data_IF_807443819232
#
_entry.id   IF_807443819232
#
_cell.length_a   1.000
_cell.length_b   1.000
_cell.length_c   1.000
_cell.angle_alpha   90.00
_cell.angle_beta   90.00
_cell.angle_gamma   90.00
#
_symmetry.space_group_name_H-M   'P 1'
#
loop_
_entity.id
_entity.type
_entity.pdbx_description
1 polymer ?
#
# COMPACT_ATOMS: atom_id res chain seq x y z
N UNK A 1 36.25 -37.10 69.78
CA UNK A 1 35.15 -36.14 69.33
C UNK A 1 34.83 -36.17 67.64
N UNK A 2 35.41 -37.11 67.28
CA UNK A 2 35.52 -37.77 65.81
C UNK A 2 34.22 -38.66 65.13
N UNK A 3 33.31 -39.25 65.95
CA UNK A 3 31.85 -40.21 65.88
C UNK A 3 31.06 -38.82 65.84
N UNK A 4 30.74 -37.76 66.25
CA UNK A 4 29.72 -36.61 66.05
C UNK A 4 29.93 -36.23 64.76
N UNK A 5 31.04 -35.37 64.12
CA UNK A 5 31.11 -35.70 63.06
C UNK A 5 30.80 -36.30 61.84
N UNK A 6 30.82 -37.67 61.91
CA UNK A 6 30.57 -39.03 61.50
C UNK A 6 29.32 -39.44 61.49
N UNK A 7 28.46 -39.19 62.47
CA UNK A 7 26.94 -39.13 62.80
C UNK A 7 25.94 -38.18 61.89
N UNK A 8 26.73 -36.66 61.81
CA UNK A 8 26.35 -35.68 61.28
C UNK A 8 26.45 -35.66 59.40
N UNK A 9 27.59 -36.21 59.15
CA UNK A 9 27.88 -36.19 58.19
C UNK A 9 26.56 -37.34 57.03
N UNK A 10 26.18 -38.51 57.83
CA UNK A 10 25.56 -39.88 57.43
C UNK A 10 24.00 -39.13 57.35
N UNK A 11 23.83 -38.14 58.64
CA UNK A 11 22.35 -37.13 58.50
C UNK A 11 22.19 -36.30 57.38
N UNK A 12 22.97 -35.99 57.44
CA UNK A 12 23.64 -34.47 55.87
C UNK A 12 23.49 -35.41 54.53
N UNK A 13 23.82 -36.34 54.43
CA UNK A 13 23.94 -37.47 53.29
C UNK A 13 22.12 -38.30 52.83
N UNK A 14 21.28 -37.75 54.44
CA UNK A 14 20.10 -38.76 54.00
C UNK A 14 18.79 -37.47 53.96
N UNK A 15 19.51 -36.46 54.46
CA UNK A 15 18.47 -35.02 53.71
C UNK A 15 18.22 -34.65 52.92
N UNK A 16 19.46 -34.57 52.32
CA UNK A 16 19.16 -34.19 50.93
C UNK A 16 18.27 -34.67 49.95
N UNK A 17 17.36 -33.79 49.57
CA UNK A 17 15.99 -34.01 48.59
C UNK A 17 16.43 -34.78 47.14
N UNK A 18 16.06 -35.87 47.31
CA UNK A 18 15.84 -36.41 45.97
C UNK A 18 15.67 -35.51 44.40
N UNK A 19 16.56 -35.25 43.57
CA UNK A 19 16.86 -34.44 42.54
C UNK A 19 14.98 -34.38 41.93
N UNK A 20 14.41 -33.59 41.75
CA UNK A 20 13.23 -34.12 41.28
C UNK A 20 12.98 -33.38 39.95
N UNK A 21 12.86 -34.36 39.31
CA UNK A 21 13.01 -34.77 37.91
C UNK A 21 11.71 -33.93 37.31
N UNK A 22 11.94 -32.45 37.03
CA UNK A 22 11.13 -31.81 37.03
C UNK A 22 10.83 -31.45 35.15
N UNK A 23 9.86 -32.60 34.71
CA UNK A 23 9.68 -32.90 33.38
C UNK A 23 8.38 -30.91 33.28
N UNK A 24 10.21 -30.22 32.30
CA UNK A 24 10.08 -29.15 31.80
C UNK A 24 8.78 -28.96 30.22
N UNK A 25 8.16 -29.46 30.84
CA UNK A 25 6.82 -28.40 29.86
C UNK A 25 6.82 -27.20 29.33
N UNK A 26 7.58 -26.85 28.70
CA UNK A 26 7.42 -25.48 28.04
C UNK A 26 6.03 -24.92 28.22
N UNK A 27 5.61 -24.27 28.38
CA UNK A 27 4.32 -23.49 27.91
C UNK A 27 4.30 -22.01 27.40
N UNK A 28 3.50 -21.54 26.65
CA UNK A 28 3.91 -20.19 25.81
C UNK A 28 3.05 -19.75 26.31
N UNK A 29 3.13 -18.17 26.96
CA UNK A 29 2.17 -17.84 27.62
C UNK A 29 2.11 -16.43 27.00
N UNK A 30 0.90 -15.90 26.54
CA UNK A 30 1.09 -14.79 25.98
C UNK A 30 0.57 -13.65 26.89
N UNK A 31 1.10 -12.32 27.08
CA UNK A 31 0.89 -11.71 28.21
C UNK A 31 0.87 -10.45 26.71
N UNK A 32 -0.75 -9.98 27.29
CA UNK A 32 -0.97 -9.16 26.93
C UNK A 32 -0.51 -7.28 27.53
N UNK A 33 -0.51 -6.51 26.86
CA UNK A 33 -0.02 -5.05 27.53
C UNK A 33 -0.72 -4.35 28.69
N UNK A 34 -1.88 -5.16 28.74
CA UNK A 34 -3.10 -5.05 29.70
C UNK A 34 -2.76 -6.06 31.09
N UNK A 35 -1.58 -6.93 30.88
CA UNK A 35 -1.15 -7.63 32.08
C UNK A 35 -2.43 -8.92 31.98
N UNK A 36 -3.22 -8.68 30.92
CA UNK A 36 -3.72 -10.17 30.75
C UNK A 36 -2.79 -10.92 30.36
N UNK A 37 -3.24 -12.39 31.23
CA UNK A 37 -2.85 -13.51 31.10
C UNK A 37 -3.28 -14.46 29.71
N UNK A 38 -3.09 -15.32 29.00
CA UNK A 38 -4.01 -15.72 28.18
C UNK A 38 -2.76 -17.08 27.60
N UNK A 39 -3.34 -18.33 28.15
CA UNK A 39 -2.45 -19.98 27.78
C UNK A 39 -2.44 -20.15 26.08
N UNK A 40 -1.09 -19.86 25.73
CA UNK A 40 -1.24 -20.20 24.52
C UNK A 40 -1.44 -21.76 23.75
N UNK A 41 -2.41 -22.57 24.43
CA UNK A 41 -1.93 -24.17 24.28
C UNK A 41 -2.57 -24.51 22.84
N UNK A 42 -3.14 -23.50 22.23
CA UNK A 42 -3.34 -23.73 20.53
C UNK A 42 -2.14 -23.43 19.55
N UNK A 43 -0.89 -22.65 19.94
CA UNK A 43 0.17 -22.43 19.42
C UNK A 43 0.68 -23.41 19.08
N UNK A 44 0.63 -24.59 19.55
CA UNK A 44 1.67 -25.70 19.21
C UNK A 44 0.90 -26.44 17.94
N UNK A 45 -0.36 -26.99 18.06
CA UNK A 45 -0.60 -26.87 16.58
C UNK A 45 -1.07 -26.47 15.47
N UNK A 46 -1.55 -24.89 15.97
CA UNK A 46 -0.99 -24.09 15.04
C UNK A 46 0.29 -23.87 14.16
N UNK A 47 1.52 -24.17 14.69
CA UNK A 47 2.51 -24.04 14.23
C UNK A 47 2.80 -24.99 13.08
N UNK A 48 2.14 -26.28 13.75
CA UNK A 48 2.35 -27.63 12.98
C UNK A 48 1.90 -27.77 11.85
N UNK A 49 0.87 -26.73 11.86
CA UNK A 49 -0.42 -26.94 10.78
C UNK A 49 0.45 -26.30 9.59
N UNK A 50 0.82 -25.10 10.18
CA UNK A 50 1.31 -23.84 9.11
C UNK A 50 3.15 -24.35 8.72
N UNK A 51 3.74 -25.15 9.28
CA UNK A 51 4.98 -25.86 9.20
C UNK A 51 4.35 -26.71 7.47
N UNK A 52 3.34 -27.57 7.82
CA UNK A 52 2.47 -28.76 6.95
C UNK A 52 2.48 -27.98 5.72
N UNK A 53 1.73 -27.26 5.69
CA UNK A 53 1.34 -26.01 5.02
C UNK A 53 2.60 -25.59 3.89
N UNK A 54 3.45 -25.25 4.20
CA UNK A 54 4.59 -24.55 4.25
C UNK A 54 5.63 -25.49 3.06
N UNK A 55 5.37 -26.38 3.66
CA UNK A 55 5.78 -27.77 3.05
C UNK A 55 5.34 -28.15 1.86
N UNK A 56 3.77 -28.24 1.81
CA UNK A 56 2.85 -28.36 0.48
C UNK A 56 3.37 -27.48 -0.37
N UNK A 57 3.38 -26.17 -0.27
CA UNK A 57 3.43 -24.87 -1.35
C UNK A 57 4.96 -25.27 -1.47
N UNK A 58 6.02 -25.46 -0.73
CA UNK A 58 7.30 -25.45 -1.21
C UNK A 58 7.68 -27.02 -2.93
N UNK A 59 6.81 -27.98 -2.04
CA UNK A 59 6.58 -29.00 -2.56
C UNK A 59 6.14 -28.69 -4.48
N UNK A 60 4.50 -28.16 -4.16
CA UNK A 60 3.72 -27.78 -5.38
C UNK A 60 5.05 -27.58 -6.43
N UNK A 61 5.73 -25.87 -6.04
CA UNK A 61 6.66 -24.45 -6.74
C UNK A 61 7.64 -25.49 -6.60
N UNK A 62 8.22 -26.30 -6.28
CA UNK A 62 9.15 -27.54 -6.90
C UNK A 62 9.12 -28.14 -8.21
N UNK A 63 7.66 -28.84 -8.23
CA UNK A 63 7.38 -29.68 -9.41
C UNK A 63 6.74 -28.32 -10.69
N UNK A 64 6.43 -27.38 -10.31
CA UNK A 64 6.19 -26.36 -10.91
C UNK A 64 7.53 -25.83 -12.04
N UNK A 65 8.55 -25.91 -11.03
CA UNK A 65 9.95 -25.07 -11.44
C UNK A 65 10.58 -26.35 -12.53
N UNK A 66 10.42 -27.37 -12.47
CA UNK A 66 10.70 -28.61 -13.01
C UNK A 66 10.06 -28.74 -14.28
N UNK A 67 8.71 -28.87 -14.02
CA UNK A 67 7.36 -29.00 -15.37
C UNK A 67 8.24 -27.38 -16.58
N UNK A 68 8.24 -26.53 -15.15
CA UNK A 68 8.12 -25.16 -16.41
C UNK A 68 9.31 -25.44 -16.84
N UNK A 69 10.67 -25.38 -16.72
CA UNK A 69 12.05 -25.47 -17.41
C UNK A 69 12.28 -26.78 -18.05
N UNK A 70 11.16 -27.74 -18.10
CA UNK A 70 11.49 -28.78 -19.51
C UNK A 70 10.86 -28.54 -20.23
N UNK A 71 9.55 -27.84 -20.67
CA UNK A 71 8.77 -26.55 -21.56
C UNK A 71 9.59 -26.27 -22.12
N UNK A 72 10.86 -25.17 -21.57
CA UNK A 72 11.89 -24.40 -22.08
C UNK A 72 12.88 -25.07 -22.68
N UNK A 73 13.33 -26.36 -22.12
CA UNK A 73 14.05 -27.04 -23.16
C UNK A 73 13.81 -27.50 -24.27
N UNK A 74 12.66 -28.06 -24.56
CA UNK A 74 12.09 -28.69 -25.30
C UNK A 74 11.83 -27.53 -26.68
N UNK A 75 12.09 -26.17 -26.56
CA UNK A 75 11.70 -24.98 -27.32
C UNK A 75 13.17 -24.79 -27.57
N UNK A 76 14.09 -24.86 -27.02
CA UNK A 76 15.50 -24.61 -27.37
C UNK A 76 15.60 -25.97 -28.53
N UNK A 77 15.74 -27.03 -27.99
CA UNK A 77 16.01 -27.86 -28.84
C UNK A 77 15.08 -28.04 -30.14
N UNK A 78 14.03 -27.59 -30.67
CA UNK A 78 13.54 -27.42 -31.32
C UNK A 78 14.00 -26.74 -32.75
N UNK A 79 14.55 -25.47 -31.67
CA UNK A 79 15.11 -24.08 -32.55
C UNK A 79 16.39 -24.53 -32.69
N UNK A 80 17.07 -25.35 -32.66
CA UNK A 80 18.03 -26.49 -32.15
C UNK A 80 18.44 -27.17 -33.60
N UNK A 81 17.61 -27.87 -34.00
CA UNK A 81 17.25 -28.49 -34.93
C UNK A 81 17.11 -28.03 -36.03
N UNK A 82 15.87 -27.04 -36.23
CA UNK A 82 15.51 -26.22 -36.86
C UNK A 82 16.55 -25.63 -37.51
N UNK A 83 17.96 -25.35 -36.93
CA UNK A 83 18.96 -24.31 -37.19
C UNK A 83 19.89 -25.26 -38.23
N UNK A 84 20.33 -26.36 -37.54
CA UNK A 84 20.84 -27.45 -37.55
C UNK A 84 20.53 -28.19 -39.37
N UNK A 85 18.80 -27.93 -39.49
CA UNK A 85 18.78 -28.35 -40.95
C UNK A 85 18.66 -27.38 -42.04
N UNK A 86 18.65 -26.26 -41.00
CA UNK A 86 18.84 -24.80 -42.45
C UNK A 86 20.48 -24.89 -42.90
N UNK A 87 21.16 -25.40 -41.67
CA UNK A 87 22.64 -25.39 -42.71
C UNK A 87 22.93 -26.52 -43.14
N UNK A 88 22.45 -27.77 -43.40
CA UNK A 88 22.42 -28.98 -44.21
C UNK A 88 21.62 -28.37 -45.35
N UNK A 89 20.75 -27.84 -45.38
CA UNK A 89 19.97 -27.07 -46.41
C UNK A 89 20.62 -26.67 -47.42
N UNK A 90 21.41 -25.60 -46.78
CA UNK A 90 22.00 -24.38 -47.19
C UNK A 90 23.49 -24.94 -47.99
N UNK A 91 24.05 -26.18 -47.17
CA UNK A 91 25.25 -26.56 -47.57
C UNK A 91 24.77 -27.76 -48.66
N UNK A 92 23.88 -28.44 -48.66
CA UNK A 92 23.56 -29.16 -50.06
C UNK A 92 23.24 -27.95 -51.28
N UNK A 93 22.09 -27.07 -51.06
CA UNK A 93 22.43 -25.90 -52.09
C UNK A 93 23.76 -26.01 -52.90
N UNK A 94 24.46 -25.09 -51.58
CA UNK A 94 26.14 -24.67 -52.55
C UNK A 94 27.09 -26.13 -52.78
N UNK A 95 26.49 -27.31 -52.65
CA UNK A 95 27.28 -27.57 -53.67
C UNK A 95 26.95 -28.39 -54.85
N UNK A 96 25.52 -28.45 -54.77
CA UNK A 96 24.77 -28.31 -56.22
C UNK A 96 25.17 -27.53 -57.01
N UNK A 97 25.20 -26.18 -56.38
CA UNK A 97 25.94 -24.64 -56.93
C UNK A 97 27.18 -24.88 -57.54
N UNK A 98 28.15 -25.46 -56.92
CA UNK A 98 29.28 -25.72 -56.69
C UNK A 98 29.24 -26.57 -58.08
N UNK A 99 28.65 -28.06 -57.78
CA UNK A 99 28.95 -28.71 -59.11
C UNK A 99 27.97 -28.77 -60.09
N UNK A 100 27.36 -27.61 -60.57
CA UNK A 100 26.97 -27.06 -61.78
C UNK A 100 28.01 -25.85 -62.03
N UNK A 101 28.90 -25.21 -61.22
CA UNK A 101 30.00 -24.24 -61.82
C UNK A 101 30.55 -25.31 -62.12
N UNK A 102 31.11 -25.95 -61.89
CA UNK A 102 32.39 -26.48 -61.99
C UNK A 102 32.43 -27.79 -63.20
N UNK A 103 31.10 -28.12 -63.31
CA UNK A 103 30.16 -29.04 -65.17
C UNK A 103 30.25 -27.96 -66.14
N UNK A 104 29.85 -26.55 -65.96
CA UNK A 104 29.92 -25.00 -66.67
C UNK A 104 31.24 -25.03 -67.09
N UNK A 105 32.48 -25.11 -66.56
CA UNK A 105 33.43 -25.26 -66.25
C UNK A 105 34.36 -23.57 -66.58
N UNK A 106 33.75 -22.93 -66.03
CA UNK A 106 33.55 -21.29 -65.04
C UNK A 106 34.45 -21.71 -63.85
N UNK A 107 35.98 -21.96 -64.20
CA UNK A 107 36.58 -21.65 -62.87
C UNK A 107 35.96 -20.34 -61.84
N UNK A 108 36.30 -20.65 -60.43
CA UNK A 108 35.64 -20.21 -59.06
C UNK A 108 36.89 -18.62 -59.15
N UNK A 109 37.64 -18.65 -59.54
CA UNK A 109 38.63 -17.57 -59.41
C UNK A 109 37.96 -15.92 -60.40
N UNK A 110 37.16 -16.02 -61.59
CA UNK A 110 36.63 -14.94 -61.75
C UNK A 110 35.59 -13.99 -61.05
N UNK A 111 34.87 -14.60 -60.02
CA UNK A 111 33.86 -14.19 -59.26
C UNK A 111 34.86 -13.21 -57.54
N UNK A 112 35.69 -12.52 -58.15
CA UNK A 112 35.91 -11.36 -56.92
C UNK A 112 36.40 -10.18 -57.65
N UNK A 113 35.66 -10.16 -59.06
CA UNK A 113 36.11 -8.62 -59.75
C UNK A 113 34.38 -7.90 -60.04
N UNK A 114 33.12 -8.42 -59.55
CA UNK A 114 32.03 -7.24 -60.10
C UNK A 114 31.32 -7.71 -58.61
N UNK A 115 31.96 -6.84 -57.62
CA UNK A 115 30.57 -6.41 -56.81
C UNK A 115 31.48 -5.18 -56.67
N UNK A 116 32.24 -4.18 -56.84
CA UNK A 116 32.24 -2.98 -57.02
C UNK A 116 31.39 -1.82 -57.95
N UNK A 117 30.34 -1.57 -57.77
CA UNK A 117 29.60 -0.56 -57.50
C UNK A 117 27.86 -0.62 -57.87
N UNK A 118 27.40 -0.32 -56.27
CA UNK A 118 26.00 0.31 -56.16
C UNK A 118 25.91 0.02 -54.89
N UNK A 119 25.97 1.20 -54.06
CA UNK A 119 25.62 1.45 -52.47
C UNK A 119 24.50 0.86 -51.96
N UNK A 120 24.04 0.91 -50.62
CA UNK A 120 24.38 2.01 -49.69
C UNK A 120 24.82 0.75 -48.28
N UNK A 121 26.49 1.56 -47.45
CA UNK A 121 26.53 0.72 -46.49
C UNK A 121 25.68 2.01 -45.35
N UNK A 122 24.93 1.63 -44.23
CA UNK A 122 24.20 2.17 -42.96
C UNK A 122 25.20 1.28 -42.02
N UNK A 123 26.06 1.81 -41.25
CA UNK A 123 25.96 2.15 -39.77
C UNK A 123 27.13 2.65 -38.93
N UNK A 124 26.26 3.41 -38.19
CA UNK A 124 27.08 4.13 -36.98
C UNK A 124 27.63 5.98 -36.58
N UNK A 125 26.90 6.26 -36.10
CA UNK A 125 26.69 7.30 -34.69
C UNK A 125 25.76 7.29 -34.52
N UNK A 126 25.45 6.78 -33.37
CA UNK A 126 25.14 7.32 -32.02
C UNK A 126 24.67 8.59 -31.76
N UNK A 127 23.14 8.87 -31.02
CA UNK A 127 22.08 9.88 -30.04
C UNK A 127 22.72 11.04 -30.46
N UNK A 128 22.11 11.96 -30.92
CA UNK A 128 20.89 12.98 -30.00
C UNK A 128 19.29 13.10 -30.66
N UNK A 129 18.61 13.31 -29.97
CA UNK A 129 17.40 13.93 -29.86
C UNK A 129 16.09 13.13 -30.44
N UNK A 130 15.69 12.08 -29.80
CA UNK A 130 14.51 11.30 -29.80
C UNK A 130 13.13 13.27 -29.71
N UNK A 131 12.23 12.93 -30.83
CA UNK A 131 10.89 13.35 -30.37
C UNK A 131 10.70 14.92 -30.23
N UNK A 132 10.66 15.93 -31.24
CA UNK A 132 9.25 17.39 -31.06
C UNK A 132 8.57 16.91 -31.81
N UNK A 133 7.47 16.17 -31.82
CA UNK A 133 5.97 16.05 -32.76
C UNK A 133 5.14 15.85 -31.28
N UNK A 134 5.51 16.95 -31.16
CA UNK A 134 4.01 17.72 -30.18
C UNK A 134 3.66 19.15 -29.67
N UNK A 135 4.19 19.78 -30.44
CA UNK A 135 4.65 21.13 -30.22
C UNK A 135 3.62 22.01 -31.81
N UNK A 136 2.73 21.91 -31.30
CA UNK A 136 2.08 22.64 -32.97
C UNK A 136 0.37 22.50 -32.45
N UNK A 137 0.30 22.78 -31.27
CA UNK A 137 -1.15 23.71 -30.61
C UNK A 137 -0.43 24.71 -29.89
N UNK A 138 -0.89 26.04 -29.72
CA UNK A 138 -0.98 27.28 -29.96
C UNK A 138 -0.23 28.50 -30.09
N UNK A 139 -0.33 29.20 -30.43
CA UNK A 139 -0.66 30.52 -30.92
C UNK A 139 -0.71 31.14 -32.23
N UNK A 140 -2.39 31.68 -32.40
CA UNK A 140 -2.47 33.13 -32.27
C UNK A 140 -4.52 32.93 -32.48
N UNK A 141 -4.66 33.13 -31.76
CA UNK A 141 -5.74 34.68 -31.81
C UNK A 141 -6.57 35.22 -32.66
N UNK A 142 -7.97 35.73 -32.60
CA UNK A 142 -8.56 36.09 -31.75
C UNK A 142 -10.20 36.62 -32.44
N UNK A 143 -11.34 36.29 -31.53
CA UNK A 143 -12.51 37.24 -31.49
C UNK A 143 -13.49 37.21 -32.35
N UNK A 144 -14.63 37.49 -31.51
CA UNK A 144 -16.13 37.67 -32.14
C UNK A 144 -17.08 36.95 -33.34
N UNK A 145 -18.05 36.71 -32.82
CA UNK A 145 -18.81 37.91 -32.80
C UNK A 145 -20.61 36.81 -32.23
N UNK A 146 -21.47 37.26 -30.98
CA UNK A 146 -22.06 37.64 -30.59
C UNK A 146 -23.46 37.32 -32.10
N UNK A 147 -24.54 37.15 -31.36
CA UNK A 147 -26.14 37.85 -30.59
C UNK A 147 -27.07 36.64 -30.36
N UNK A 148 -27.87 37.14 -29.56
CA UNK A 148 -29.55 37.33 -29.06
C UNK A 148 -29.88 35.44 -29.37
N UNK A 149 -30.79 35.19 -28.31
CA UNK A 149 -32.12 35.81 -27.14
C UNK A 149 -32.37 35.57 -26.07
N UNK A 150 -32.45 35.71 -25.10
CA UNK A 150 -33.51 36.52 -24.54
C UNK A 150 -34.77 35.84 -25.01
N UNK A 151 -36.23 35.81 -23.49
CA UNK A 151 -36.28 36.28 -22.26
C UNK A 151 -37.67 35.63 -21.92
N UNK A 152 -37.51 35.56 -20.43
CA UNK A 152 -38.71 36.55 -19.78
C UNK A 152 -38.93 35.85 -18.57
N UNK A 153 -38.28 36.49 -17.57
CA UNK A 153 -39.38 37.40 -16.08
C UNK A 153 -40.10 36.40 -15.24
N UNK A 154 -39.54 36.47 -14.05
CA UNK A 154 -39.97 37.02 -12.93
C UNK A 154 -41.23 37.69 -12.28
N UNK A 155 -41.16 37.05 -10.77
CA UNK A 155 -41.21 38.63 -9.62
C UNK A 155 -41.83 37.39 -8.44
N UNK A 156 -41.84 38.14 -7.35
CA UNK A 156 -41.97 39.06 -6.72
C UNK A 156 -40.66 38.83 -5.31
N UNK A 157 -40.32 40.14 -4.97
CA UNK A 157 -39.25 40.83 -3.81
C UNK A 157 -40.78 41.50 -3.49
N UNK A 158 -40.83 41.54 -1.79
CA UNK A 158 -41.18 42.51 -1.17
C UNK A 158 -40.26 42.58 0.28
N UNK A 159 -39.72 43.81 0.12
CA UNK A 159 -39.40 44.08 1.20
C UNK A 159 -39.57 44.83 2.21
N UNK A 160 -39.54 44.88 3.60
CA UNK A 160 -40.05 46.05 4.77
C UNK A 160 -39.10 45.88 5.93
N UNK A 161 -38.25 46.68 6.78
CA UNK A 161 -37.79 47.98 6.25
C UNK A 161 -36.64 48.31 7.24
N UNK A 162 -35.43 48.84 7.08
CA UNK A 162 -34.67 49.19 7.91
C UNK A 162 -34.91 50.32 8.65
N UNK A 163 -34.36 50.40 10.25
CA UNK A 163 -33.93 51.38 10.88
C UNK A 163 -33.66 50.80 12.21
N UNK A 164 -32.73 51.14 13.28
CA UNK A 164 -31.00 51.67 13.13
C UNK A 164 -30.27 51.31 14.06
N UNK A 165 -28.61 51.05 13.52
CA UNK A 165 -27.20 50.87 14.13
C UNK A 165 -27.15 50.98 15.88
N UNK A 166 -26.31 50.47 16.34
CA UNK A 166 -24.92 50.83 17.26
C UNK A 166 -24.49 49.38 17.99
N UNK A 167 -23.61 48.81 17.79
CA UNK A 167 -21.97 48.06 17.90
C UNK A 167 -21.97 47.61 18.95
N UNK A 168 -20.83 46.53 19.09
CA UNK A 168 -19.93 46.16 18.22
C UNK A 168 -19.99 44.45 18.77
N UNK A 169 -18.64 43.29 18.11
CA UNK A 169 -19.30 42.31 17.62
C UNK A 169 -19.31 41.07 18.48
N UNK A 170 -20.73 40.26 18.96
CA UNK A 170 -20.32 39.16 19.54
C UNK A 170 -20.53 37.84 18.09
N UNK A 171 -19.12 37.40 17.89
CA UNK A 171 -19.37 36.46 16.64
C UNK A 171 -19.41 34.65 17.23
N UNK A 172 -20.66 34.89 17.52
CA UNK A 172 -20.96 33.55 18.11
C UNK A 172 -22.13 32.99 16.38
N UNK A 173 -21.72 32.38 16.17
CA UNK A 173 -21.57 31.38 15.17
C UNK A 173 -22.01 30.38 15.71
N UNK A 174 -23.09 29.82 16.00
CA UNK A 174 -23.89 28.91 16.75
C UNK A 174 -23.06 27.86 16.31
N UNK A 175 -22.53 27.45 17.17
CA UNK A 175 -21.94 25.95 17.82
C UNK A 175 -23.03 25.45 18.36
N UNK A 176 -23.58 24.13 16.99
CA UNK A 176 -24.38 23.14 17.11
C UNK A 176 -23.78 22.48 18.34
N UNK A 177 -24.63 22.55 19.42
CA UNK A 177 -23.99 21.35 20.73
C UNK A 177 -24.15 20.09 20.18
N UNK A 178 -22.86 19.43 19.94
CA UNK A 178 -22.27 18.11 19.22
C UNK A 178 -22.53 17.61 20.24
N UNK A 179 -23.64 16.18 20.43
CA UNK A 179 -23.56 15.25 21.62
C UNK A 179 -22.74 14.36 21.22
N UNK A 180 -21.27 14.01 21.58
CA UNK A 180 -20.38 13.78 21.78
C UNK A 180 -20.37 12.15 22.05
N UNK A 181 -20.88 11.35 21.23
CA UNK A 181 -21.43 10.11 21.51
C UNK A 181 -20.31 8.97 20.77
N UNK A 182 -19.36 9.46 20.92
CA UNK A 182 -17.71 8.38 20.69
C UNK A 182 -16.55 9.61 21.32
N UNK A 183 -15.71 8.71 21.58
CA UNK A 183 -14.65 8.90 22.32
C UNK A 183 -13.53 8.43 21.23
N UNK A 184 -12.08 8.82 21.32
CA UNK A 184 -11.40 9.08 21.19
C UNK A 184 -9.53 8.37 21.89
N UNK A 185 -9.00 7.46 22.09
CA UNK A 185 -8.32 6.91 22.88
C UNK A 185 -7.03 6.32 22.49
N UNK A 186 -6.16 6.81 22.53
CA UNK A 186 -4.26 6.25 22.24
C UNK A 186 -4.20 6.09 20.86
N UNK A 187 -4.41 7.30 20.59
CA UNK A 187 -3.90 7.91 18.87
C UNK A 187 -2.50 7.63 19.10
N UNK A 188 -2.21 7.55 17.74
CA UNK A 188 -0.65 7.26 17.78
C UNK A 188 -0.64 7.25 15.72
N UNK A 189 0.48 7.87 15.73
CA UNK A 189 1.28 7.84 14.01
C UNK A 189 2.65 7.39 14.12
N UNK A 190 2.52 6.21 13.53
CA UNK A 190 4.30 5.41 13.06
C UNK A 190 4.20 5.56 11.65
N UNK A 191 5.39 5.31 12.05
CA UNK A 191 6.26 4.65 10.32
C UNK A 191 6.09 3.29 10.20
N UNK A 192 5.32 2.03 9.42
CA UNK A 192 5.14 0.90 9.52
C UNK A 192 6.20 0.31 8.20
N UNK A 193 7.55 0.30 9.19
CA UNK A 193 8.41 -1.20 8.44
C UNK A 193 9.52 -0.71 7.07
N UNK A 194 9.73 -1.39 6.92
CA UNK A 194 10.65 -1.61 5.39
C UNK A 194 10.33 -0.58 4.32
N UNK A 195 8.84 -0.43 3.87
CA UNK A 195 7.98 0.00 2.90
C UNK A 195 8.13 2.01 2.87
N UNK A 196 8.19 1.85 4.80
CA UNK A 196 7.96 3.37 4.67
C UNK A 196 6.47 4.17 5.17
N UNK A 197 5.53 2.96 5.02
CA UNK A 197 4.16 3.41 4.84
C UNK A 197 3.78 4.20 6.25
N UNK A 198 2.97 5.04 5.80
CA UNK A 198 2.58 5.50 7.17
C UNK A 198 1.38 5.24 8.10
N UNK A 199 1.29 4.73 9.41
CA UNK A 199 0.67 4.17 10.11
C UNK A 199 -0.53 5.21 11.20
N UNK A 200 -1.93 4.85 11.12
CA UNK A 200 -2.55 5.85 12.05
C UNK A 200 -2.73 4.88 12.65
N UNK A 201 -3.23 4.97 14.31
CA UNK A 201 -3.67 3.93 14.92
C UNK A 201 -4.20 4.67 16.22
N UNK A 202 -5.57 4.19 16.58
CA UNK A 202 -5.98 4.57 17.75
C UNK A 202 -7.11 3.90 17.72
N UNK A 203 -7.85 3.92 19.32
CA UNK A 203 -9.43 3.44 19.64
C UNK A 203 -10.39 3.92 19.88
N UNK A 204 -10.99 3.59 19.10
CA UNK A 204 -13.07 4.27 19.03
C UNK A 204 -13.53 3.79 19.97
N UNK A 205 -14.50 4.39 20.98
CA UNK A 205 -15.42 3.52 22.60
C UNK A 205 -16.89 4.56 22.36
N UNK A 206 -17.60 3.94 22.32
CA UNK A 206 -18.94 4.42 22.57
C UNK A 206 -18.97 5.08 23.88
N UNK A 207 -19.36 6.24 23.80
CA UNK A 207 -19.67 7.20 24.95
C UNK A 207 -21.13 7.83 24.86
N UNK A 208 -21.95 6.99 24.30
CA UNK A 208 -23.32 6.63 24.17
C UNK A 208 -23.91 6.59 25.62
N UNK A 209 -25.35 7.43 26.60
CA UNK A 209 -25.85 6.78 27.21
C UNK A 209 -26.93 5.74 26.89
N UNK A 210 -26.76 5.27 25.72
CA UNK A 210 -28.05 4.43 25.23
C UNK A 210 -27.34 3.43 24.99
N UNK A 211 -27.72 1.85 25.36
CA UNK A 211 -27.86 0.67 24.79
C UNK A 211 -28.09 0.73 23.25
N UNK A 212 -27.40 0.10 22.48
CA UNK A 212 -26.71 0.21 21.61
C UNK A 212 -25.95 -0.01 20.29
N UNK A 213 -25.62 -0.08 19.22
CA UNK A 213 -24.48 0.33 18.35
C UNK A 213 -24.32 1.26 17.97
N UNK A 214 -22.92 1.69 17.50
CA UNK A 214 -22.56 3.46 17.24
C UNK A 214 -22.09 2.76 15.77
N UNK A 215 -22.50 3.00 14.76
CA UNK A 215 -21.88 3.59 13.28
C UNK A 215 -21.90 4.13 12.87
N UNK A 216 -21.15 4.27 11.97
CA UNK A 216 -20.61 5.51 10.82
C UNK A 216 -19.23 5.30 10.41
N UNK A 217 -18.90 6.69 9.77
CA UNK A 217 -17.74 6.83 8.70
C UNK A 217 -16.95 7.42 9.30
N UNK A 218 -15.60 7.02 9.29
CA UNK A 218 -14.28 7.64 9.94
C UNK A 218 -13.30 8.37 8.82
N UNK A 219 -12.60 9.66 9.39
CA UNK A 219 -12.00 10.15 8.65
C UNK A 219 -10.80 10.70 9.39
N UNK A 220 -9.75 10.57 8.77
CA UNK A 220 -8.75 11.12 9.57
C UNK A 220 -7.67 12.20 8.86
N UNK A 221 -7.21 13.55 8.97
CA UNK A 221 -6.98 14.73 8.74
C UNK A 221 -5.57 14.86 9.25
N UNK A 222 -4.50 14.46 8.53
CA UNK A 222 -3.17 14.57 8.93
C UNK A 222 -2.53 16.56 8.14
N UNK A 223 -2.49 17.10 9.04
CA UNK A 223 -1.93 18.44 8.82
C UNK A 223 -0.19 18.55 9.20
N UNK A 224 0.30 19.37 8.40
CA UNK A 224 1.65 19.68 8.58
C UNK A 224 1.95 20.72 9.54
N UNK A 225 2.77 21.31 10.33
CA UNK A 225 2.08 22.77 10.29
C UNK A 225 2.12 24.00 9.90
N UNK A 226 2.31 23.89 8.49
CA UNK A 226 1.94 24.79 7.62
C UNK A 226 0.61 24.75 7.43
N UNK A 227 -0.17 26.02 7.30
CA UNK A 227 -1.83 26.15 7.02
C UNK A 227 -1.80 25.81 5.68
N UNK A 228 -1.33 25.06 4.90
CA UNK A 228 -1.38 24.82 3.04
C UNK A 228 -2.55 23.90 2.99
N UNK A 229 -3.52 23.74 2.56
CA UNK A 229 -4.78 23.17 2.45
C UNK A 229 -4.07 21.52 1.58
N UNK A 230 -3.59 22.05 0.66
CA UNK A 230 -2.91 20.95 -0.21
C UNK A 230 -2.20 19.91 -0.34
N UNK A 231 -1.54 20.40 1.00
CA UNK A 231 -0.67 19.43 1.92
C UNK A 231 -1.05 18.68 3.14
N UNK A 232 -2.36 18.76 3.21
CA UNK A 232 -3.10 18.07 4.31
C UNK A 232 -3.63 16.59 3.26
N UNK A 233 -3.27 15.98 4.32
CA UNK A 233 -3.24 14.26 3.73
C UNK A 233 -4.87 13.89 5.00
N UNK A 234 -5.68 13.83 3.62
CA UNK A 234 -7.46 12.85 3.85
C UNK A 234 -6.88 11.38 3.87
N UNK A 235 -7.39 10.62 4.77
CA UNK A 235 -7.57 9.16 5.09
C UNK A 235 -8.84 8.90 5.30
N UNK A 236 -9.60 8.10 4.81
CA UNK A 236 -9.38 7.49 3.58
C UNK A 236 -9.68 9.19 2.94
N UNK A 237 -8.73 9.28 1.21
CA UNK A 237 -9.35 9.77 0.14
C UNK A 237 -10.45 10.21 0.12
N UNK A 238 -10.30 11.79 0.07
CA UNK A 238 -11.61 12.91 0.13
C UNK A 238 -11.63 14.31 -0.17
N UNK A 239 -12.33 14.94 -0.97
CA UNK A 239 -12.22 16.23 -1.03
C UNK A 239 -12.42 17.02 -0.03
N UNK A 240 -11.83 18.04 0.28
CA UNK A 240 -12.54 18.83 1.85
C UNK A 240 -13.20 20.06 0.90
N UNK A 241 -14.05 20.41 2.00
CA UNK A 241 -14.55 21.77 2.08
C UNK A 241 -14.46 22.55 3.42
N UNK A 242 -13.65 23.46 3.10
CA UNK A 242 -13.78 24.62 4.28
C UNK A 242 -12.58 23.41 5.93
N UNK A 243 -11.64 22.45 4.92
CA UNK A 243 -10.80 21.65 6.12
C UNK A 243 -11.96 20.68 6.60
N UNK A 244 -12.75 20.22 6.21
CA UNK A 244 -14.11 18.99 6.21
C UNK A 244 -14.18 18.03 5.26
N UNK A 245 -14.27 16.96 5.41
CA UNK A 245 -14.30 15.83 4.59
C UNK A 245 -15.83 16.05 4.13
N UNK A 246 -16.06 16.45 2.50
CA UNK A 246 -17.69 16.64 2.31
C UNK A 246 -18.00 15.26 1.52
N UNK A 247 -17.10 14.50 0.98
CA UNK A 247 -17.74 13.05 0.46
C UNK A 247 -18.14 11.73 1.51
N UNK A 248 -18.98 11.75 2.47
CA UNK A 248 -19.05 11.21 4.42
C UNK A 248 -18.77 9.86 3.56
N UNK A 249 -19.61 9.51 2.74
CA UNK A 249 -19.78 8.44 1.60
C UNK A 249 -18.35 7.52 1.99
N UNK A 250 -17.11 8.08 1.07
CA UNK A 250 -15.93 7.66 1.19
C UNK A 250 -15.34 6.97 2.38
N UNK A 251 -15.92 7.66 3.65
CA UNK A 251 -14.91 7.14 4.68
C UNK A 251 -15.10 5.83 5.02
N UNK A 252 -13.97 5.66 6.44
CA UNK A 252 -14.19 4.02 7.10
C UNK A 252 -14.94 3.95 7.46
N UNK A 253 -15.66 2.62 7.17
CA UNK A 253 -17.04 2.24 7.78
C UNK A 253 -16.68 1.86 9.26
N UNK A 254 -17.18 2.16 10.22
CA UNK A 254 -17.63 1.29 11.87
C UNK A 254 -18.40 1.26 12.32
N UNK A 255 -18.78 0.13 13.10
CA UNK A 255 -19.96 -0.22 13.84
C UNK A 255 -19.20 -0.59 15.15
N UNK A 256 -19.75 0.11 16.36
CA UNK A 256 -19.37 -0.55 17.75
C UNK A 256 -20.50 -0.60 18.94
N UNK A 257 -20.53 -1.12 19.80
CA UNK A 257 -21.05 -1.51 20.98
C UNK A 257 -20.23 -1.03 21.83
N UNK A 258 -18.63 -0.92 21.92
CA UNK A 258 -18.17 -0.46 23.09
C UNK A 258 -16.74 -0.15 22.93
N UNK A 259 -16.00 -0.84 22.14
CA UNK A 259 -14.65 0.14 21.48
C UNK A 259 -14.10 -1.42 20.73
N UNK A 260 -13.37 -0.35 19.68
CA UNK A 260 -12.87 -0.73 18.25
C UNK A 260 -11.40 -0.44 18.21
N UNK A 261 -10.39 -1.40 17.64
CA UNK A 261 -9.06 -0.72 16.88
C UNK A 261 -9.35 0.11 15.70
N UNK A 262 -8.67 1.00 15.35
CA UNK A 262 -8.82 1.50 14.19
C UNK A 262 -7.46 1.89 13.53
N UNK A 263 -6.98 1.60 12.72
CA UNK A 263 -5.83 1.39 11.84
C UNK A 263 -6.46 1.70 10.07
N UNK A 264 -5.28 2.50 9.81
CA UNK A 264 -5.27 3.17 8.66
C UNK A 264 -3.63 3.25 8.24
N UNK A 265 -3.83 2.29 7.03
CA UNK A 265 -2.26 2.39 6.68
C UNK A 265 -2.50 3.36 5.13
N UNK A 266 -1.57 4.03 4.81
CA UNK A 266 -1.13 5.04 3.72
C UNK A 266 0.03 4.77 3.67
N UNK A 267 -0.19 4.51 2.35
CA UNK A 267 1.28 4.13 1.18
C UNK A 267 2.09 5.46 0.85
N UNK A 268 3.04 5.20 0.99
CA UNK A 268 4.09 6.16 0.70
C UNK A 268 4.00 7.51 0.40
N UNK A 269 3.71 7.95 1.80
CA UNK A 269 3.73 9.59 1.93
C UNK A 269 4.12 10.13 2.74
N UNK A 270 4.93 10.86 2.82
CA UNK A 270 6.13 11.49 3.50
C UNK A 270 6.43 10.95 4.85
N UNK A 271 7.27 11.18 5.78
CA UNK A 271 7.91 10.92 7.09
C UNK A 271 6.83 11.53 7.77
N UNK A 272 6.91 10.81 8.94
CA UNK A 272 5.56 10.76 10.19
C UNK A 272 5.93 12.00 10.89
N UNK A 273 6.95 13.00 10.74
CA UNK A 273 7.64 14.08 11.59
C UNK A 273 6.89 15.24 10.62
N UNK A 274 6.69 14.72 9.51
CA UNK A 274 6.07 15.91 8.59
C UNK A 274 4.61 16.54 9.21
N UNK A 275 4.01 15.46 9.74
CA UNK A 275 2.57 15.73 10.36
C UNK A 275 2.87 16.03 11.46
N UNK A 276 2.47 17.31 12.27
CA UNK A 276 2.37 17.80 13.36
C UNK A 276 0.93 17.88 14.50
N UNK A 277 -0.05 17.94 13.62
CA UNK A 277 -1.79 17.82 13.78
C UNK A 277 -2.36 16.46 13.41
N UNK A 278 -3.21 15.84 13.83
CA UNK A 278 -4.31 15.26 12.84
C UNK A 278 -5.62 15.57 13.53
N UNK A 279 -6.67 15.99 13.05
CA UNK A 279 -8.18 15.91 13.11
C UNK A 279 -8.64 14.83 12.71
N UNK A 280 -9.37 14.77 12.96
CA UNK A 280 -10.79 12.93 12.94
C UNK A 280 -11.95 13.52 13.16
N UNK A 281 -12.31 13.20 11.80
CA UNK A 281 -13.99 13.50 11.69
C UNK A 281 -14.79 11.96 11.75
N UNK A 282 -15.87 12.27 12.43
CA UNK A 282 -16.74 10.80 12.39
C UNK A 282 -17.93 11.54 11.97
N UNK A 283 -19.08 10.57 10.96
CA UNK A 283 -20.18 10.80 10.54
C UNK A 283 -21.31 9.65 10.73
N UNK A 284 -21.78 10.30 11.01
CA UNK A 284 -23.34 9.17 11.08
C UNK A 284 -23.61 8.26 9.87
N UNK A 285 -24.46 7.45 9.96
CA UNK A 285 -24.93 6.99 8.62
C UNK A 285 -25.66 7.90 7.95
N UNK A 286 -26.42 8.87 8.22
CA UNK A 286 -26.66 9.88 7.79
C UNK A 286 -26.42 11.23 7.51
N UNK A 287 -24.99 11.38 7.45
CA UNK A 287 -24.09 12.24 7.13
C UNK A 287 -24.02 13.64 8.02
N UNK A 288 -24.51 13.30 9.05
CA UNK A 288 -23.62 14.18 10.40
C UNK A 288 -22.60 13.66 11.18
N UNK A 289 -21.94 15.16 11.33
CA UNK A 289 -20.90 15.00 12.21
C UNK A 289 -21.12 14.41 13.17
N UNK A 290 -20.78 13.28 13.62
CA UNK A 290 -20.78 12.95 15.46
C UNK A 290 -19.55 13.36 16.43
N UNK A 291 -18.79 13.83 15.84
CA UNK A 291 -17.43 13.57 16.29
C UNK A 291 -16.24 14.65 15.54
N UNK A 292 -15.72 15.72 16.01
CA UNK A 292 -14.48 16.46 15.92
C UNK A 292 -13.80 16.33 16.96
N UNK A 293 -12.39 15.89 16.64
CA UNK A 293 -11.45 16.30 17.34
C UNK A 293 -9.81 16.82 16.88
N UNK A 294 -9.42 17.83 16.82
CA UNK A 294 -7.99 17.95 16.62
C UNK A 294 -7.21 17.41 17.68
N UNK A 295 -5.73 17.07 17.49
CA UNK A 295 -4.55 16.21 18.37
C UNK A 295 -3.58 16.62 17.62
N UNK A 296 -2.65 17.29 18.38
CA UNK A 296 -1.07 17.04 18.36
C UNK A 296 -0.89 15.94 18.37
N UNK A 297 0.14 15.57 17.36
CA UNK A 297 1.00 14.15 16.85
C UNK A 297 2.69 14.65 17.93
N UNK A 298 3.03 15.47 18.08
CA UNK A 298 4.48 15.87 19.12
C UNK A 298 4.38 15.61 20.35
N UNK A 299 3.12 15.46 21.10
CA UNK A 299 3.05 15.21 22.21
C UNK A 299 2.36 13.79 22.68
N UNK A 300 1.79 12.78 21.43
CA UNK A 300 1.66 11.67 21.72
C UNK A 300 2.76 10.60 21.65
#
# INVERSE_FOLDING_TARGET
>A
MEDISRELEREIRRSRPKPYKKNRKSRIMIIDDFGGIRSGEYLKPLLGVLSAVSILFFVAAAIFYYTGISRGVDLIKTRLVRSENRVDELSREKEILMARLVISGKDPKIIKKEVEEKKPVVSKNREANCVSELENRVKTNQLSTAEQQENRVQSKLNASKLNTIDKPPDTSAKSKVMKKTVLIEKFAVTKDGTNGDLLVRFNIKNSSNKPGDVSGRIFTLLKPDNNIEDQWLVVPASALKNGIPSEYGKGQYFSIAHFKPVKFRIKSQADPEFFKKAAIFIFNDQGDLIFDKMIDITEA
#
